data_IF_215412655323
#
_entry.id   IF_215412655323
#
_cell.length_a   1.000
_cell.length_b   1.000
_cell.length_c   1.000
_cell.angle_alpha   90.00
_cell.angle_beta   90.00
_cell.angle_gamma   90.00
#
_symmetry.space_group_name_H-M   'P 1'
#
loop_
_entity.id
_entity.type
_entity.pdbx_description
1 polymer ?
#
# COMPACT_ATOMS: atom_id res chain seq x y z
N UNK A 1 8.02 -43.56 18.50
CA UNK A 1 7.24 -42.38 18.59
C UNK A 1 6.58 -41.62 17.54
N UNK A 2 5.57 -40.75 18.58
CA UNK A 2 4.71 -40.17 18.13
C UNK A 2 4.53 -39.15 17.44
N UNK A 3 4.48 -38.68 16.45
CA UNK A 3 4.78 -37.67 15.65
C UNK A 3 3.71 -36.56 15.84
N UNK A 4 4.04 -35.45 16.40
CA UNK A 4 3.51 -34.73 16.72
C UNK A 4 2.69 -33.31 15.40
N UNK A 5 1.85 -33.64 15.21
CA UNK A 5 0.64 -32.77 14.16
C UNK A 5 0.21 -31.28 15.13
N UNK A 6 0.80 -30.25 14.12
CA UNK A 6 0.32 -28.77 14.36
C UNK A 6 -0.91 -28.52 14.74
N UNK A 7 -1.70 -29.60 14.09
CA UNK A 7 -3.47 -29.51 14.49
C UNK A 7 -4.05 -31.00 14.19
N UNK A 8 -5.03 -31.62 15.42
CA UNK A 8 -5.05 -32.70 15.50
C UNK A 8 -5.75 -33.85 14.37
N UNK A 9 -6.44 -32.56 13.30
CA UNK A 9 -7.20 -33.01 12.40
C UNK A 9 -6.28 -33.11 10.79
N UNK A 10 -5.12 -32.55 11.20
CA UNK A 10 -4.33 -32.37 10.19
C UNK A 10 -3.56 -33.53 9.44
N UNK A 11 -3.51 -34.09 8.28
CA UNK A 11 -2.76 -35.41 7.64
C UNK A 11 -1.43 -34.81 7.78
N UNK A 12 -0.60 -36.33 7.92
CA UNK A 12 0.41 -35.96 7.58
C UNK A 12 0.96 -35.79 6.06
N UNK A 13 1.58 -34.46 5.56
CA UNK A 13 2.43 -34.80 4.42
C UNK A 13 4.04 -34.87 4.50
N UNK A 14 4.50 -35.13 3.15
CA UNK A 14 5.86 -34.93 3.36
C UNK A 14 5.91 -33.39 2.59
N UNK A 15 7.20 -32.38 2.82
CA UNK A 15 8.04 -31.34 2.15
C UNK A 15 7.68 -31.60 0.65
N UNK A 16 6.98 -30.41 0.41
CA UNK A 16 6.41 -30.25 -1.44
C UNK A 16 7.43 -30.43 -2.09
N UNK A 17 8.22 -30.02 -1.28
CA UNK A 17 9.84 -29.60 -2.33
C UNK A 17 9.83 -31.23 -2.73
N UNK A 18 10.08 -32.56 -1.78
CA UNK A 18 10.17 -33.49 -2.19
C UNK A 18 9.99 -34.30 -3.26
N UNK A 19 8.70 -33.74 -3.13
CA UNK A 19 7.22 -34.76 -3.94
C UNK A 19 7.50 -34.57 -5.41
N UNK A 20 8.30 -34.66 -6.20
CA UNK A 20 8.72 -34.02 -7.54
C UNK A 20 8.02 -34.65 -8.39
N UNK A 21 7.29 -36.05 -8.37
CA UNK A 21 6.68 -36.56 -9.19
C UNK A 21 5.14 -36.74 -9.36
N UNK A 22 4.16 -35.93 -8.03
CA UNK A 22 3.19 -35.84 -7.43
C UNK A 22 2.72 -34.77 -8.80
N UNK A 23 1.41 -35.23 -9.12
CA UNK A 23 0.43 -34.60 -9.90
C UNK A 23 0.03 -33.50 -9.28
N UNK A 24 0.52 -31.96 -8.92
CA UNK A 24 -0.18 -31.47 -7.92
C UNK A 24 -1.96 -31.59 -7.92
N UNK A 25 -2.67 -31.07 -6.68
CA UNK A 25 -4.08 -31.58 -7.22
C UNK A 25 -4.90 -30.41 -7.81
N UNK A 26 -5.70 -29.76 -8.72
CA UNK A 26 -5.94 -29.10 -9.45
C UNK A 26 -7.27 -28.30 -8.56
N UNK A 27 -6.89 -27.03 -8.15
CA UNK A 27 -7.86 -26.67 -7.60
C UNK A 27 -9.71 -26.43 -8.39
N UNK A 28 -10.32 -27.27 -7.82
CA UNK A 28 -11.79 -26.94 -8.64
C UNK A 28 -12.89 -26.58 -8.24
N UNK A 29 -12.52 -25.41 -6.56
CA UNK A 29 -13.79 -25.22 -5.69
C UNK A 29 -13.87 -24.20 -6.00
N UNK A 30 -13.22 -23.29 -6.15
CA UNK A 30 -12.96 -22.10 -6.36
C UNK A 30 -13.65 -21.39 -8.17
N UNK A 31 -14.62 -21.58 -8.03
CA UNK A 31 -15.47 -21.14 -9.76
C UNK A 31 -15.00 -19.51 -10.30
N UNK A 32 -15.12 -18.67 -9.45
CA UNK A 32 -14.89 -17.13 -9.79
C UNK A 32 -14.39 -16.10 -9.20
N UNK A 33 -13.91 -14.99 -9.35
CA UNK A 33 -13.61 -14.00 -7.96
C UNK A 33 -13.48 -12.78 -9.08
N UNK A 34 -13.38 -12.07 -8.42
CA UNK A 34 -14.03 -10.62 -8.84
C UNK A 34 -13.79 -9.58 -8.04
N UNK A 35 -13.32 -8.34 -8.50
CA UNK A 35 -13.27 -7.06 -7.78
C UNK A 35 -14.03 -6.09 -7.45
N UNK A 36 -14.62 -5.80 -6.27
CA UNK A 36 -15.56 -4.76 -5.71
C UNK A 36 -14.85 -3.54 -5.50
N UNK A 37 -15.35 -2.71 -5.80
CA UNK A 37 -14.59 -1.28 -5.54
C UNK A 37 -15.70 -0.68 -4.55
N UNK A 38 -15.08 -0.66 -3.18
CA UNK A 38 -15.29 0.10 -2.11
C UNK A 38 -14.81 1.20 -2.04
N UNK A 39 -15.76 2.43 -2.13
CA UNK A 39 -15.87 3.91 -1.86
C UNK A 39 -16.10 4.04 -0.13
N UNK A 40 -15.46 5.01 0.29
CA UNK A 40 -15.07 5.83 1.93
C UNK A 40 -16.08 6.16 1.91
N UNK A 41 -16.17 5.49 3.64
CA UNK A 41 -17.56 6.39 4.18
C UNK A 41 -17.66 7.32 5.06
N UNK A 42 -16.11 8.21 4.85
CA UNK A 42 -16.02 9.28 5.30
C UNK A 42 -15.49 10.39 4.15
N UNK A 43 -15.50 11.64 4.39
CA UNK A 43 -15.43 12.45 3.89
C UNK A 43 -13.68 12.62 3.58
N UNK A 44 -12.81 12.61 2.49
CA UNK A 44 -12.03 12.51 1.86
C UNK A 44 -10.87 14.06 2.03
N UNK A 45 -11.74 15.01 1.95
CA UNK A 45 -11.29 16.15 1.64
C UNK A 45 -11.23 16.89 3.36
N UNK A 46 -12.17 16.68 3.80
CA UNK A 46 -12.59 17.29 4.98
C UNK A 46 -12.02 16.06 6.71
N UNK A 47 -11.45 15.22 6.69
CA UNK A 47 -11.06 14.26 7.66
C UNK A 47 -9.80 13.68 7.59
N UNK A 48 -9.04 13.88 8.36
CA UNK A 48 -8.05 13.19 8.67
C UNK A 48 -7.81 11.93 8.52
N UNK A 49 -9.10 10.92 8.37
CA UNK A 49 -8.92 9.32 8.83
C UNK A 49 -10.28 9.10 7.67
N UNK A 50 -9.69 8.26 6.59
CA UNK A 50 -10.26 7.48 5.52
C UNK A 50 -10.93 5.84 5.84
N UNK A 51 -12.20 5.70 5.53
CA UNK A 51 -12.66 4.70 6.44
C UNK A 51 -13.16 3.77 5.50
N UNK A 52 -13.51 2.55 4.89
CA UNK A 52 -13.98 1.51 4.05
C UNK A 52 -14.65 0.80 4.74
N UNK A 53 -15.82 0.25 4.56
CA UNK A 53 -16.43 -1.05 5.04
C UNK A 53 -16.98 -1.63 3.54
N UNK A 54 -16.47 -2.70 3.98
CA UNK A 54 -16.68 -4.37 2.72
C UNK A 54 -18.01 -5.14 3.72
N UNK A 55 -19.11 -4.86 3.86
CA UNK A 55 -20.02 -5.72 4.03
C UNK A 55 -19.63 -6.96 3.62
N UNK A 56 -20.35 -7.49 4.63
CA UNK A 56 -20.76 -9.08 5.32
C UNK A 56 -20.90 -10.09 4.25
N UNK A 57 -20.68 -10.54 2.91
CA UNK A 57 -21.54 -11.33 2.33
C UNK A 57 -21.74 -12.82 2.38
N UNK A 58 -22.76 -13.11 2.46
CA UNK A 58 -22.46 -15.11 3.46
C UNK A 58 -22.34 -15.41 2.10
N UNK A 59 -22.32 -15.59 1.18
CA UNK A 59 -21.77 -16.15 -0.36
C UNK A 59 -20.53 -16.59 -1.01
N UNK A 60 -19.47 -15.49 -0.27
CA UNK A 60 -18.65 -15.41 -0.88
C UNK A 60 -17.77 -15.21 -0.03
N UNK A 61 -16.09 -15.55 -0.42
CA UNK A 61 -14.77 -15.36 0.57
C UNK A 61 -14.17 -14.14 0.14
N UNK A 62 -13.77 -13.48 1.03
CA UNK A 62 -12.83 -12.18 0.76
C UNK A 62 -11.29 -12.65 1.02
N UNK A 63 -10.38 -12.13 -0.77
CA UNK A 63 -9.08 -12.50 -0.57
C UNK A 63 -8.74 -11.11 -0.24
N UNK A 64 -7.75 -11.24 0.84
CA UNK A 64 -7.22 -10.11 1.39
C UNK A 64 -5.98 -9.67 0.84
N UNK A 65 -5.06 -10.75 0.10
CA UNK A 65 -3.68 -10.89 -0.35
C UNK A 65 -4.23 -10.33 -1.78
N UNK A 66 -5.10 -10.54 -2.70
CA UNK A 66 -5.51 -10.15 -3.73
C UNK A 66 -6.65 -8.67 -3.76
N UNK A 67 -6.50 -7.93 -2.32
CA UNK A 67 -7.02 -6.62 -2.38
C UNK A 67 -6.18 -5.35 -2.65
N UNK A 68 -6.46 -4.15 -3.04
CA UNK A 68 -5.84 -3.39 -3.48
C UNK A 68 -6.54 -1.63 -2.83
N UNK A 69 -5.49 -1.38 -2.58
CA UNK A 69 -5.98 -0.09 -2.02
C UNK A 69 -5.55 1.30 -3.78
N UNK A 70 -6.53 1.80 -3.91
CA UNK A 70 -6.41 3.07 -4.60
C UNK A 70 -6.35 4.36 -4.40
N UNK A 71 -5.26 5.12 -4.75
CA UNK A 71 -5.43 6.60 -4.15
C UNK A 71 -5.05 7.18 -5.46
N UNK A 72 -5.53 8.64 -5.65
CA UNK A 72 -5.14 9.83 -6.47
C UNK A 72 -5.05 10.83 -5.74
N UNK A 73 -3.90 11.44 -5.58
CA UNK A 73 -3.23 12.58 -4.76
C UNK A 73 -2.20 13.22 -5.54
N UNK A 74 -1.92 14.84 -5.37
CA UNK A 74 -1.25 15.58 -6.00
C UNK A 74 -0.86 16.58 -4.75
N UNK A 75 0.34 17.35 -5.58
CA UNK A 75 0.64 18.28 -4.21
C UNK A 75 0.47 19.83 -4.73
N UNK A 76 0.44 20.83 -3.88
CA UNK A 76 -0.23 21.69 -3.76
C UNK A 76 0.74 22.91 -2.90
N UNK A 77 0.74 24.06 -3.14
CA UNK A 77 0.76 25.00 -2.03
C UNK A 77 0.18 25.05 -1.08
N UNK A 78 0.56 25.95 0.00
CA UNK A 78 -0.27 26.57 1.13
C UNK A 78 -1.39 26.52 1.04
N UNK A 79 -1.57 27.40 -0.04
CA UNK A 79 -3.16 28.20 -0.25
C UNK A 79 -3.90 27.46 -1.08
N UNK A 80 -3.54 25.93 -1.44
CA UNK A 80 -3.97 25.04 -2.24
C UNK A 80 -4.13 25.66 -3.55
N UNK A 81 -3.06 26.67 -3.70
CA UNK A 81 -2.60 26.79 -5.53
C UNK A 81 -1.86 25.66 -6.35
N UNK A 82 -1.77 25.64 -7.44
CA UNK A 82 -0.64 24.67 -8.14
C UNK A 82 0.80 25.22 -7.88
N UNK A 83 1.70 24.24 -7.58
CA UNK A 83 2.87 23.84 -7.72
C UNK A 83 3.58 24.41 -8.87
N UNK A 84 5.01 24.91 -9.21
CA UNK A 84 5.92 25.56 -10.33
C UNK A 84 6.69 24.15 -11.05
N UNK A 85 6.57 23.99 -12.61
CA UNK A 85 7.64 22.97 -12.94
C UNK A 85 8.89 23.10 -12.04
N UNK A 86 9.08 24.04 -11.66
CA UNK A 86 10.75 24.24 -11.17
C UNK A 86 11.03 24.05 -9.61
N UNK A 87 9.60 23.93 -9.23
CA UNK A 87 9.65 23.63 -7.33
C UNK A 87 10.77 22.48 -6.86
N UNK A 88 11.61 22.79 -6.30
CA UNK A 88 12.11 21.85 -5.38
C UNK A 88 11.49 20.88 -4.15
N UNK A 89 10.20 20.65 -4.79
CA UNK A 89 9.53 19.18 -3.91
C UNK A 89 8.94 18.07 -4.52
N UNK A 90 9.51 17.09 -3.87
CA UNK A 90 8.60 16.05 -4.65
C UNK A 90 8.04 14.70 -3.57
N UNK A 91 7.65 13.84 -4.07
CA UNK A 91 7.07 12.89 -2.75
C UNK A 91 8.31 11.94 -2.15
N UNK A 92 7.90 11.46 -0.77
CA UNK A 92 8.94 10.32 -0.27
C UNK A 92 8.71 9.07 -0.80
N UNK A 93 9.55 8.33 -0.69
CA UNK A 93 9.52 7.07 -1.05
C UNK A 93 8.51 6.21 -1.10
N UNK A 94 8.01 5.22 -1.80
CA UNK A 94 6.82 4.76 -1.37
C UNK A 94 5.34 5.26 -0.80
N UNK A 95 5.72 6.70 -2.10
CA UNK A 95 4.26 7.15 -1.48
C UNK A 95 2.98 7.19 -1.24
N UNK A 96 2.24 6.27 -1.81
CA UNK A 96 1.24 5.95 -1.77
C UNK A 96 0.64 5.38 0.13
N UNK A 97 1.87 4.60 0.35
CA UNK A 97 2.15 4.42 1.65
C UNK A 97 2.16 5.17 2.87
N UNK A 98 3.36 6.17 2.04
CA UNK A 98 3.62 7.16 3.26
C UNK A 98 2.26 8.13 3.51
N UNK A 99 1.52 8.30 2.58
CA UNK A 99 0.24 9.12 2.82
C UNK A 99 -0.20 8.93 4.25
N UNK A 100 -0.65 8.02 4.82
CA UNK A 100 -0.81 6.78 5.99
C UNK A 100 0.22 6.91 6.70
N UNK A 101 -0.25 7.39 8.20
CA UNK A 101 0.58 6.77 8.91
C UNK A 101 -0.10 6.06 10.24
N UNK A 102 -0.95 5.66 9.49
CA UNK A 102 -1.23 4.31 10.71
C UNK A 102 -2.66 3.65 9.71
N UNK A 103 -2.60 1.75 9.73
CA UNK A 103 -3.43 1.43 9.22
C UNK A 103 -4.53 0.04 10.13
N UNK A 104 -5.54 0.92 10.18
CA UNK A 104 -6.41 -0.17 11.23
C UNK A 104 -7.15 -1.13 10.55
N UNK A 105 -7.24 -2.32 10.50
CA UNK A 105 -8.39 -3.27 9.82
C UNK A 105 -9.13 -3.85 11.32
N UNK A 106 -10.20 -3.74 11.43
CA UNK A 106 -11.08 -4.40 11.91
C UNK A 106 -11.87 -5.68 10.80
N UNK A 107 -12.33 -6.57 12.11
CA UNK A 107 -13.15 -7.67 11.80
C UNK A 107 -14.05 -7.71 12.46
N UNK A 108 -15.44 -7.98 12.21
CA UNK A 108 -16.86 -7.52 13.12
C UNK A 108 -16.33 -6.32 13.92
N UNK A 109 -15.88 -5.53 13.46
CA UNK A 109 -15.69 -4.38 14.65
C UNK A 109 -14.99 -4.41 15.65
N UNK A 110 -13.97 -5.63 15.82
CA UNK A 110 -13.07 -5.80 16.93
C UNK A 110 -11.81 -5.54 15.76
N UNK A 111 -10.73 -4.64 16.51
CA UNK A 111 -10.00 -4.35 15.83
C UNK A 111 -8.58 -5.70 16.18
N UNK A 112 -8.06 -6.07 14.60
CA UNK A 112 -7.03 -7.32 14.80
C UNK A 112 -5.23 -6.64 14.45
N UNK A 113 -5.30 -5.58 13.70
CA UNK A 113 -4.07 -5.12 13.50
C UNK A 113 -3.72 -3.81 14.98
N UNK A 114 -2.40 -3.77 15.13
CA UNK A 114 -1.97 -2.78 15.86
C UNK A 114 -2.04 -1.67 15.47
N UNK A 115 -2.81 -0.45 16.28
CA UNK A 115 -2.94 0.95 15.93
C UNK A 115 -1.52 1.58 16.44
N UNK A 116 -0.69 1.70 15.44
CA UNK A 116 0.87 2.62 15.58
C UNK A 116 0.70 2.95 14.09
N UNK A 117 1.52 4.37 14.65
CA UNK A 117 1.86 5.21 13.64
C UNK A 117 2.93 5.01 12.80
N UNK A 118 3.57 3.42 13.23
CA UNK A 118 4.44 3.60 11.95
C UNK A 118 4.22 2.69 10.96
N UNK A 119 3.32 2.26 10.47
CA UNK A 119 3.00 1.95 9.49
C UNK A 119 3.53 1.72 7.79
N UNK A 120 4.23 3.81 7.55
CA UNK A 120 5.11 3.52 6.57
C UNK A 120 6.41 3.44 6.78
N UNK A 121 7.11 3.43 7.93
CA UNK A 121 7.93 2.69 8.02
C UNK A 121 8.27 1.34 7.58
N UNK A 122 7.00 0.44 8.15
CA UNK A 122 7.40 -0.87 8.07
C UNK A 122 6.87 -1.29 6.86
N UNK A 123 5.89 -0.49 5.86
CA UNK A 123 5.76 -0.72 4.50
C UNK A 123 7.41 -0.71 3.33
N UNK A 124 8.16 0.08 3.95
CA UNK A 124 9.33 0.48 3.55
C UNK A 124 10.29 -0.57 3.46
N UNK A 125 10.07 -0.84 5.07
CA UNK A 125 11.32 -1.57 5.48
C UNK A 125 11.06 -3.07 4.58
N UNK A 126 9.42 -3.41 4.41
CA UNK A 126 9.01 -4.63 4.12
C UNK A 126 9.24 -4.79 2.30
N UNK A 127 8.99 -3.50 1.91
CA UNK A 127 9.37 -3.54 0.80
C UNK A 127 10.53 -3.33 0.30
N UNK A 128 11.42 -3.04 1.03
CA UNK A 128 12.98 -3.15 0.39
C UNK A 128 13.45 -4.64 0.87
N UNK A 129 13.29 -5.23 1.68
CA UNK A 129 14.03 -6.47 2.19
C UNK A 129 13.04 -7.88 1.23
N UNK A 130 11.80 -7.59 1.34
CA UNK A 130 11.10 -8.67 0.53
C UNK A 130 10.98 -9.00 -0.63
N UNK A 131 11.02 -7.93 -1.31
CA UNK A 131 11.14 -7.94 -2.97
C UNK A 131 12.79 -7.80 -3.99
N UNK A 132 12.70 -8.59 -4.84
CA UNK A 132 13.62 -8.55 -5.66
C UNK A 132 14.01 -7.24 -6.59
N UNK A 133 15.12 -7.03 -7.07
CA UNK A 133 15.28 -6.02 -8.03
C UNK A 133 13.89 -5.50 -8.82
N UNK A 134 13.82 -6.40 -9.76
CA UNK A 134 13.17 -6.78 -11.01
C UNK A 134 11.09 -6.36 -10.50
N UNK A 135 10.96 -6.81 -9.28
CA UNK A 135 9.55 -6.19 -8.36
C UNK A 135 9.43 -4.66 -8.05
N UNK A 136 10.95 -4.22 -7.85
CA UNK A 136 11.13 -2.96 -7.65
C UNK A 136 11.01 -1.92 -8.74
N UNK A 137 11.76 -2.69 -9.75
CA UNK A 137 11.92 -1.91 -11.42
C UNK A 137 10.54 -2.15 -11.59
N UNK A 138 9.64 -2.61 -11.69
CA UNK A 138 8.10 -2.62 -12.56
C UNK A 138 6.89 -2.63 -11.27
N UNK A 139 5.87 -3.63 -10.53
CA UNK A 139 4.79 -3.54 -10.64
C UNK A 139 4.96 -2.63 -9.43
N UNK A 140 6.06 -2.33 -8.01
CA UNK A 140 5.75 -1.90 -6.95
C UNK A 140 5.94 -0.26 -7.69
N UNK A 141 6.50 0.61 -8.76
CA UNK A 141 6.72 1.83 -9.77
C UNK A 141 4.84 2.28 -9.48
N UNK A 142 3.58 1.08 -9.16
CA UNK A 142 2.19 1.48 -9.17
C UNK A 142 1.83 2.29 -7.38
N UNK A 143 2.86 1.72 -6.61
CA UNK A 143 2.87 2.64 -5.08
C UNK A 143 3.90 3.68 -5.22
N UNK A 144 4.72 3.64 -5.93
CA UNK A 144 5.54 5.52 -6.34
C UNK A 144 6.84 4.83 -5.63
N UNK A 145 7.02 3.66 -5.85
CA UNK A 145 8.55 3.51 -5.20
C UNK A 145 9.68 3.77 -6.42
N UNK A 146 10.92 4.46 -6.06
CA UNK A 146 11.64 4.34 -6.75
C UNK A 146 13.08 4.44 -6.00
N UNK A 147 13.97 3.41 -6.41
CA UNK A 147 15.19 3.48 -5.64
C UNK A 147 15.62 4.02 -5.50
N UNK A 148 16.49 4.87 -4.39
CA UNK A 148 17.03 6.52 -4.28
C UNK A 148 18.78 6.11 -4.14
N UNK A 149 18.88 6.79 -4.78
CA UNK A 149 20.23 6.87 -5.11
C UNK A 149 21.29 6.43 -3.86
N UNK A 150 22.09 5.62 -3.80
CA UNK A 150 23.29 5.01 -2.76
C UNK A 150 24.23 6.37 -1.99
N UNK A 151 24.07 6.55 -0.78
CA UNK A 151 24.94 7.57 -0.48
C UNK A 151 24.45 9.04 -0.78
N UNK A 152 23.06 9.31 -1.10
CA UNK A 152 22.41 10.41 -1.84
C UNK A 152 21.19 10.30 -0.98
N UNK A 153 20.21 10.11 -0.30
CA UNK A 153 19.08 10.11 0.02
C UNK A 153 19.12 11.14 1.05
N UNK A 154 20.09 11.90 1.61
CA UNK A 154 19.57 13.09 2.24
C UNK A 154 19.84 14.12 1.11
N UNK A 155 19.78 13.87 -0.24
CA UNK A 155 19.86 15.11 -1.24
C UNK A 155 18.56 15.37 -1.68
N UNK A 156 18.13 16.48 -0.78
CA UNK A 156 16.68 16.80 -0.97
C UNK A 156 15.91 17.47 -1.91
N UNK A 157 17.20 18.06 -3.08
CA UNK A 157 16.70 18.91 -4.24
C UNK A 157 16.45 17.86 -5.55
N UNK A 158 15.22 17.88 -5.67
CA UNK A 158 14.94 16.74 -6.81
C UNK A 158 15.74 17.24 -8.61
N UNK A 159 15.77 19.13 -8.46
CA UNK A 159 16.70 19.51 -9.52
C UNK A 159 18.19 19.60 -9.70
N UNK A 160 18.74 19.00 -8.77
CA UNK A 160 20.24 18.95 -8.77
C UNK A 160 20.74 18.58 -9.69
N UNK A 161 22.01 18.77 -10.06
CA UNK A 161 22.59 18.52 -10.82
C UNK A 161 23.34 16.65 -10.87
N UNK A 162 23.50 16.21 -11.95
CA UNK A 162 23.44 14.32 -11.74
C UNK A 162 24.30 13.48 -10.82
N UNK A 163 25.82 14.78 -10.70
CA UNK A 163 26.42 14.22 -9.37
C UNK A 163 26.34 13.62 -8.08
N UNK A 164 25.00 14.92 -7.99
CA UNK A 164 24.42 15.16 -6.72
C UNK A 164 23.33 14.56 -6.49
N UNK A 165 21.79 14.70 -7.47
CA UNK A 165 20.80 13.92 -7.62
C UNK A 165 20.87 12.97 -6.61
N UNK A 166 19.59 12.66 -6.08
CA UNK A 166 18.93 11.56 -5.55
C UNK A 166 18.37 11.11 -6.97
N UNK A 167 18.53 9.91 -7.98
CA UNK A 167 17.63 9.74 -9.01
C UNK A 167 16.36 9.61 -9.10
N UNK A 168 16.21 8.34 -7.54
CA UNK A 168 15.19 8.35 -7.02
C UNK A 168 13.90 8.98 -6.64
N UNK A 169 14.58 10.45 -6.44
CA UNK A 169 13.50 11.44 -6.15
C UNK A 169 13.19 12.47 -7.29
N UNK A 170 14.06 12.21 -8.22
CA UNK A 170 14.15 13.12 -9.30
C UNK A 170 12.59 12.01 -10.38
N UNK A 171 13.04 10.71 -9.93
CA UNK A 171 11.90 10.26 -10.74
C UNK A 171 10.23 10.44 -10.26
N UNK A 172 10.43 10.60 -9.01
CA UNK A 172 8.60 10.63 -8.07
C UNK A 172 8.77 11.82 -8.57
N UNK A 173 9.80 12.88 -8.68
CA UNK A 173 8.93 14.55 -8.70
C UNK A 173 8.60 14.76 -9.99
N UNK A 174 9.12 14.19 -10.80
CA UNK A 174 8.77 14.25 -12.47
C UNK A 174 6.81 13.27 -12.72
N UNK A 175 6.67 12.97 -11.83
CA UNK A 175 4.89 12.79 -11.68
C UNK A 175 4.49 13.47 -11.15
N UNK A 176 4.86 14.58 -10.17
CA UNK A 176 3.91 15.69 -9.48
C UNK A 176 4.45 17.08 -9.91
N UNK A 177 5.55 17.20 -10.84
CA UNK A 177 5.09 18.42 -10.68
C UNK A 177 3.60 19.03 -11.47
N UNK A 178 4.18 20.62 -11.60
CA UNK A 178 3.09 21.54 -12.18
C UNK A 178 1.61 21.28 -11.13
N UNK A 179 1.85 20.00 -10.22
CA UNK A 179 0.48 19.63 -9.43
C UNK A 179 -0.46 18.66 -10.01
N UNK A 180 0.34 18.19 -11.14
CA UNK A 180 0.15 16.76 -11.85
C UNK A 180 -0.41 15.57 -10.70
N UNK A 181 -1.79 14.94 -10.74
CA UNK A 181 -2.47 14.11 -9.62
C UNK A 181 -1.89 12.85 -10.38
N UNK A 182 -1.54 11.93 -9.35
CA UNK A 182 -0.68 10.82 -9.48
C UNK A 182 -1.64 9.88 -8.85
N UNK A 183 -2.34 8.53 -10.00
CA UNK A 183 -3.34 7.66 -9.69
C UNK A 183 -1.69 6.76 -8.89
N UNK A 184 -2.27 6.06 -7.83
CA UNK A 184 -1.68 4.93 -7.23
C UNK A 184 -2.30 3.69 -6.85
N UNK A 185 -1.60 2.66 -6.77
CA UNK A 185 -2.05 1.13 -6.54
C UNK A 185 -1.20 0.23 -5.85
N UNK A 186 -1.79 -0.74 -4.69
CA UNK A 186 -1.19 -1.07 -4.03
C UNK A 186 -1.73 -2.17 -3.16
N UNK A 187 -1.24 -3.14 -2.29
CA UNK A 187 -1.52 -3.94 -0.93
C UNK A 187 -1.58 -3.10 -0.05
N UNK A 188 -2.38 -2.97 0.97
CA UNK A 188 -1.70 -2.66 2.43
C UNK A 188 -0.77 -3.91 3.44
N UNK A 189 -0.20 -2.88 3.73
CA UNK A 189 1.14 -3.76 4.73
C UNK A 189 0.52 -3.80 5.95
N UNK A 190 -0.54 -5.18 6.03
CA UNK A 190 -0.82 -5.43 7.26
C UNK A 190 -0.78 -7.19 6.94
N UNK A 191 -0.72 -7.69 8.14
CA UNK A 191 -0.42 -9.38 8.38
C UNK A 191 -1.56 -9.64 7.86
N UNK A 192 -2.88 -9.58 8.03
CA UNK A 192 -4.22 -9.94 7.23
C UNK A 192 -3.82 -9.91 5.37
N UNK A 193 -3.29 -8.90 4.94
CA UNK A 193 -2.83 -9.12 3.60
C UNK A 193 -1.61 -9.70 3.60
N UNK A 194 -0.87 -9.94 4.03
CA UNK A 194 -0.02 -10.82 3.57
C UNK A 194 -0.19 -12.48 3.84
N UNK A 195 -1.46 -13.36 4.61
CA UNK A 195 -1.78 -14.57 4.36
C UNK A 195 -2.81 -14.89 3.44
N UNK A 196 -2.36 -16.50 2.86
CA UNK A 196 -2.84 -16.84 1.80
C UNK A 196 -4.53 -17.09 2.46
N UNK A 197 -4.86 -16.97 3.35
CA UNK A 197 -6.21 -17.97 3.87
C UNK A 197 -7.28 -16.55 3.66
N UNK A 198 -8.32 -17.10 3.17
CA UNK A 198 -9.66 -16.02 2.80
C UNK A 198 -10.06 -16.11 4.09
N UNK A 199 -11.18 -14.99 4.14
CA UNK A 199 -11.97 -14.36 5.22
C UNK A 199 -13.08 -14.81 4.60
N UNK A 200 -13.65 -15.45 6.00
CA UNK A 200 -15.16 -16.11 5.54
C UNK A 200 -16.08 -14.67 5.50
N UNK A 201 -17.31 -14.89 4.45
CA UNK A 201 -18.31 -13.90 4.18
C UNK A 201 -19.04 -13.61 4.83
N UNK A 202 -19.07 -14.16 5.88
CA UNK A 202 -19.82 -13.48 7.36
C UNK A 202 -19.19 -12.50 8.18
N UNK A 203 -18.50 -11.99 7.91
CA UNK A 203 -17.68 -11.22 8.69
C UNK A 203 -17.39 -10.07 8.16
N UNK A 204 -18.04 -8.88 8.13
CA UNK A 204 -17.66 -7.25 7.60
C UNK A 204 -16.23 -7.29 7.87
N UNK A 205 -15.57 -6.24 7.50
CA UNK A 205 -14.02 -6.02 7.34
C UNK A 205 -14.34 -3.96 7.04
N UNK A 206 -14.09 -3.81 8.36
CA UNK A 206 -13.56 -2.11 8.20
C UNK A 206 -12.35 -1.71 7.92
N UNK A 207 -11.64 -1.28 7.48
CA UNK A 207 -10.28 -0.41 6.92
C UNK A 207 -10.56 0.79 7.39
N UNK A 208 -9.17 1.63 8.11
CA UNK A 208 -9.20 2.89 8.82
C UNK A 208 -7.98 3.23 8.33
N UNK A 209 -7.94 4.10 7.94
CA UNK A 209 -6.71 4.91 7.10
C UNK A 209 -6.53 6.31 7.96
N UNK A 210 -5.70 6.37 8.42
CA UNK A 210 -5.34 7.67 9.12
C UNK A 210 -4.35 8.17 8.23
N UNK A 211 -4.00 9.42 7.76
CA UNK A 211 -3.48 10.75 7.04
C UNK A 211 -1.98 10.81 7.75
N UNK A 212 -1.01 10.99 7.19
CA UNK A 212 0.26 11.05 7.21
C UNK A 212 0.52 12.73 7.19
N UNK A 213 1.22 13.01 8.28
CA UNK A 213 1.62 14.40 8.33
C UNK A 213 2.61 15.02 6.96
N UNK A 214 2.08 16.10 5.79
CA UNK A 214 2.36 15.92 4.62
C UNK A 214 4.28 16.58 4.68
N UNK A 215 4.70 17.22 6.01
CA UNK A 215 5.87 16.96 5.46
C UNK A 215 6.92 15.54 5.85
N UNK A 216 5.86 14.50 6.42
CA UNK A 216 6.60 13.05 6.35
C UNK A 216 6.07 12.70 4.55
N UNK A 217 5.42 13.19 4.13
CA UNK A 217 4.79 12.54 2.83
C UNK A 217 5.65 13.63 1.55
N UNK A 218 6.20 14.23 2.07
CA UNK A 218 7.05 15.11 1.16
C UNK A 218 8.79 15.86 1.40
N UNK A 219 9.40 15.47 0.22
CA UNK A 219 10.94 15.93 0.62
C UNK A 219 10.81 17.22 -0.36
N UNK A 220 11.55 18.56 0.18
CA UNK A 220 11.93 19.17 -0.39
C UNK A 220 13.10 20.28 0.30
N UNK A 221 13.64 20.84 -0.69
CA UNK A 221 14.75 21.71 -0.45
C UNK A 221 14.50 23.38 -0.77
N UNK A 222 13.15 23.36 -0.99
CA UNK A 222 12.81 25.27 -0.91
C UNK A 222 12.85 25.83 -0.05
N UNK A 223 13.45 27.42 0.48
CA UNK A 223 13.00 27.88 1.61
C UNK A 223 12.39 27.68 2.36
N UNK A 224 10.97 27.99 2.05
CA UNK A 224 9.84 27.86 2.64
C UNK A 224 8.95 26.59 2.13
N UNK A 225 9.17 25.07 2.64
CA UNK A 225 8.18 24.12 2.06
C UNK A 225 7.33 23.97 2.60
N UNK A 226 6.09 25.02 2.61
CA UNK A 226 4.85 24.77 3.00
C UNK A 226 3.91 24.20 2.31
N UNK A 227 4.43 22.83 1.30
CA UNK A 227 3.50 22.07 0.90
C UNK A 227 2.58 21.11 1.48
N UNK A 228 1.15 20.91 0.62
CA UNK A 228 0.38 20.56 0.84
C UNK A 228 -0.02 19.31 0.23
N UNK A 229 -0.33 17.96 0.52
CA UNK A 229 -0.91 16.97 -0.38
C UNK A 229 -2.58 16.98 -0.45
N UNK A 230 -2.77 16.42 -1.13
CA UNK A 230 -4.55 16.63 -1.69
C UNK A 230 -4.56 15.25 -2.10
N UNK A 231 -5.22 14.53 -1.36
CA UNK A 231 -6.24 13.10 -1.93
C UNK A 231 -7.60 13.59 -2.63
N UNK A 232 -7.10 13.56 -4.15
CA UNK A 232 -8.79 13.40 -4.83
C UNK A 232 -9.83 12.41 -4.68
N UNK A 233 -9.17 10.98 -5.37
CA UNK A 233 -9.67 10.16 -4.96
C UNK A 233 -8.92 9.20 -4.34
N UNK A 234 -9.93 8.33 -3.62
CA UNK A 234 -9.34 6.91 -2.41
C UNK A 234 -10.88 5.78 -2.71
N UNK A 235 -10.20 4.61 -3.12
CA UNK A 235 -11.30 3.52 -3.50
C UNK A 235 -10.41 2.14 -2.78
N UNK A 236 -11.09 1.22 -2.56
CA UNK A 236 -10.94 -0.09 -1.47
C UNK A 236 -11.18 -0.82 -3.02
N UNK A 237 -10.39 -1.46 -3.77
CA UNK A 237 -10.89 -2.93 -4.51
C UNK A 237 -10.55 -4.25 -3.49
N UNK A 238 -11.48 -4.86 -3.04
CA UNK A 238 -11.76 -5.74 -2.73
C UNK A 238 -12.05 -7.26 -3.28
N UNK A 239 -11.38 -8.13 -3.37
CA UNK A 239 -11.34 -9.87 -4.16
C UNK A 239 -11.88 -9.84 -3.70
N UNK A 240 -13.36 -10.76 -4.20
CA UNK A 240 -14.22 -11.81 -3.79
C UNK A 240 -13.95 -12.92 -4.49
N UNK A 241 -14.11 -13.94 -4.02
CA UNK A 241 -14.05 -15.51 -4.65
C UNK A 241 -15.06 -16.45 -4.18
N UNK A 242 -15.68 -16.97 -5.11
CA UNK A 242 -16.99 -17.82 -4.68
C UNK A 242 -16.07 -19.95 -5.17
#
# INVERSE_FOLDING_TARGET
MALETMHKDSCMCSKSELDLFSIPPTQVVMEKGFWEAVDPITSISSSDTTEFLCAANSGVYTDLASSYLYVKAKITTAAGGNVGADIQVGPSNLWMHALFSQVEVFLNNKLVTPSSTAYPYRAYIETILNFSKDAKDSHLTSALFYKDKAGKMDAVNPLAQDANVNTGLKQRHAYTRESKSVAMEGRLHSDLFAQDRYILGAVPIKIKLVRSRDPFCLVSSAENPNFKVVIEECLFRVRRVN
#
